data_IF_469052668635
#
_entry.id   IF_469052668635
#
_cell.length_a   1.000
_cell.length_b   1.000
_cell.length_c   1.000
_cell.angle_alpha   90.00
_cell.angle_beta   90.00
_cell.angle_gamma   90.00
#
_symmetry.space_group_name_H-M   'P 1'
#
loop_
_entity.id
_entity.type
_entity.pdbx_description
1 polymer ?
#
# COMPACT_ATOMS: atom_id res chain seq x y z
N UNK A 1 9.90 4.82 -11.77
CA UNK A 1 8.33 4.90 -11.41
C UNK A 1 7.68 6.10 -10.73
N UNK A 2 6.81 6.89 -11.68
CA UNK A 2 6.29 8.23 -11.22
C UNK A 2 5.23 8.17 -10.71
N UNK A 3 5.56 8.40 -8.91
CA UNK A 3 4.04 8.76 -7.85
C UNK A 3 3.77 9.49 -7.39
N UNK A 4 2.83 9.92 -6.63
CA UNK A 4 2.86 11.28 -6.36
C UNK A 4 3.58 12.58 -6.34
N UNK A 5 3.85 12.91 -7.31
CA UNK A 5 4.49 14.03 -8.29
C UNK A 5 6.33 13.60 -8.05
N UNK A 6 6.60 12.56 -7.79
CA UNK A 6 7.75 12.67 -7.69
C UNK A 6 8.47 10.64 -7.88
N UNK A 7 9.81 10.89 -8.85
CA UNK A 7 10.15 10.43 -9.23
C UNK A 7 10.66 9.15 -8.78
N UNK A 8 11.11 7.52 -8.51
CA UNK A 8 11.10 7.04 -7.81
C UNK A 8 12.33 5.86 -8.26
N UNK A 9 13.55 5.43 -7.80
CA UNK A 9 14.18 4.21 -8.43
C UNK A 9 13.64 3.02 -7.14
N UNK A 10 13.37 2.12 -8.07
CA UNK A 10 13.16 0.85 -7.73
C UNK A 10 14.11 0.27 -7.58
N UNK A 11 14.69 -0.51 -6.46
CA UNK A 11 16.12 -1.26 -5.96
C UNK A 11 15.48 -2.16 -5.11
N UNK A 12 16.37 -3.77 -5.84
CA UNK A 12 16.28 -4.72 -4.78
C UNK A 12 18.14 -4.80 -4.19
N UNK A 13 17.58 -5.10 -2.58
CA UNK A 13 19.12 -5.50 -2.29
C UNK A 13 19.53 -6.62 -2.14
N UNK A 14 21.03 -7.11 -2.60
CA UNK A 14 21.45 -8.61 -2.65
C UNK A 14 21.29 -9.18 -1.35
N UNK A 15 20.44 -9.23 -0.12
CA UNK A 15 20.90 -9.50 0.74
C UNK A 15 20.23 -11.22 0.56
N UNK A 16 19.67 -11.58 -0.19
CA UNK A 16 19.37 -13.08 -0.65
C UNK A 16 18.18 -13.39 0.18
N UNK A 17 17.66 -13.08 1.18
CA UNK A 17 16.45 -13.16 2.16
C UNK A 17 15.03 -13.07 1.82
N UNK A 18 15.03 -11.42 0.93
CA UNK A 18 13.70 -11.30 0.72
C UNK A 18 13.63 -10.25 -0.67
N UNK A 19 12.62 -10.79 -1.24
CA UNK A 19 12.99 -10.24 -2.66
C UNK A 19 11.48 -8.96 -2.51
N UNK A 20 11.98 -8.02 -1.86
CA UNK A 20 11.45 -6.44 -1.64
C UNK A 20 12.12 -5.27 -2.31
N UNK A 21 11.24 -5.24 -2.74
CA UNK A 21 11.78 -3.80 -3.73
C UNK A 21 11.74 -2.37 -2.50
N UNK A 22 12.79 -1.75 -2.87
CA UNK A 22 13.27 -0.87 -1.77
C UNK A 22 12.91 0.51 -3.22
N UNK A 23 12.17 1.70 -2.79
CA UNK A 23 11.68 3.08 -3.00
C UNK A 23 12.54 3.66 -2.86
N UNK A 24 13.46 4.55 -3.57
CA UNK A 24 14.11 5.47 -3.41
C UNK A 24 13.67 7.00 -4.20
N UNK A 25 13.35 7.66 -3.36
CA UNK A 25 13.37 9.02 -4.24
C UNK A 25 14.24 9.67 -4.58
N UNK A 26 14.27 10.04 -6.35
CA UNK A 26 15.32 10.57 -7.35
C UNK A 26 15.95 11.52 -6.97
N UNK A 27 15.11 12.80 -6.70
CA UNK A 27 15.07 14.19 -6.02
C UNK A 27 16.29 13.97 -4.51
N UNK A 28 16.10 13.00 -3.93
CA UNK A 28 16.83 12.63 -2.47
C UNK A 28 18.58 12.05 -2.39
N UNK A 29 18.45 11.86 -3.86
CA UNK A 29 19.82 10.64 -3.92
C UNK A 29 21.00 11.96 -3.87
N UNK A 30 21.89 11.86 -2.94
CA UNK A 30 22.82 12.48 -2.93
C UNK A 30 24.59 12.11 -3.97
N UNK A 31 24.46 10.71 -3.72
CA UNK A 31 25.83 10.36 -4.76
C UNK A 31 24.97 9.10 -5.24
N UNK A 32 25.61 8.51 -6.07
CA UNK A 32 25.55 7.17 -7.11
C UNK A 32 26.79 7.17 -7.23
N UNK A 33 27.24 5.57 -6.68
CA UNK A 33 28.61 4.94 -7.36
C UNK A 33 28.17 3.39 -8.12
N UNK A 34 29.31 3.44 -8.98
CA UNK A 34 29.09 1.87 -9.52
C UNK A 34 29.90 1.03 -8.78
N UNK A 35 28.91 0.29 -8.52
CA UNK A 35 29.72 -1.03 -8.09
C UNK A 35 30.06 -2.28 -8.88
N UNK A 36 31.64 -2.74 -8.31
CA UNK A 36 32.47 -3.52 -9.49
C UNK A 36 32.44 -4.84 -9.76
N UNK A 37 30.69 -5.62 -8.88
CA UNK A 37 30.13 -6.45 -8.97
C UNK A 37 28.94 -6.47 -10.20
N UNK A 38 29.02 -7.53 -11.35
CA UNK A 38 28.07 -7.09 -12.29
C UNK A 38 26.81 -8.65 -11.60
N UNK A 39 26.24 -8.52 -12.00
CA UNK A 39 24.86 -9.17 -11.34
C UNK A 39 23.66 -9.86 -12.65
N UNK A 40 23.22 -10.90 -12.90
CA UNK A 40 22.98 -11.54 -13.87
C UNK A 40 20.96 -11.33 -13.74
N UNK A 41 20.60 -11.02 -14.97
CA UNK A 41 19.24 -11.27 -14.64
C UNK A 41 18.63 -12.40 -14.18
N UNK A 42 18.87 -13.57 -14.13
CA UNK A 42 18.60 -14.51 -13.61
C UNK A 42 18.18 -14.58 -11.57
N UNK A 43 19.44 -13.62 -11.62
CA UNK A 43 19.15 -13.63 -10.00
C UNK A 43 18.62 -12.16 -9.20
N UNK A 44 17.45 -11.97 -10.72
CA UNK A 44 16.31 -10.73 -10.14
C UNK A 44 15.55 -11.70 -9.81
N UNK A 45 14.54 -10.83 -9.03
CA UNK A 45 13.00 -11.35 -8.64
C UNK A 45 11.76 -11.17 -9.92
N UNK A 46 11.20 -12.12 -10.16
CA UNK A 46 9.86 -11.69 -11.27
C UNK A 46 9.22 -10.30 -10.43
N UNK A 47 9.60 -9.22 -11.41
CA UNK A 47 9.29 -8.26 -11.28
C UNK A 47 8.27 -7.53 -12.07
N UNK A 48 6.97 -7.60 -12.03
CA UNK A 48 5.92 -7.01 -12.35
C UNK A 48 5.69 -5.46 -12.34
N UNK A 49 6.19 -4.36 -12.87
CA UNK A 49 5.89 -3.12 -12.55
C UNK A 49 4.77 -2.93 -12.42
N UNK A 50 3.46 -3.61 -13.42
CA UNK A 50 2.14 -3.18 -13.43
C UNK A 50 1.23 -3.51 -12.32
N UNK A 51 1.30 -4.66 -11.59
CA UNK A 51 1.23 -5.04 -10.44
C UNK A 51 1.59 -4.27 -9.41
N UNK A 52 2.99 -3.94 -9.17
CA UNK A 52 3.31 -2.80 -8.22
C UNK A 52 2.99 -1.64 -8.41
N UNK A 53 2.95 -1.14 -9.74
CA UNK A 53 1.83 0.17 -9.76
C UNK A 53 0.51 0.05 -8.88
N UNK A 54 -0.21 -1.19 -9.39
CA UNK A 54 -1.50 -1.13 -8.93
C UNK A 54 -1.96 -1.72 -7.32
N UNK A 55 -0.76 -1.89 -6.89
CA UNK A 55 -0.68 -2.37 -5.60
C UNK A 55 -0.22 -1.67 -4.60
N UNK A 56 0.66 -0.54 -5.57
CA UNK A 56 1.51 0.23 -4.27
C UNK A 56 0.63 1.57 -3.69
N UNK A 57 0.86 1.83 -2.25
CA UNK A 57 0.26 2.98 -1.90
C UNK A 57 1.46 3.70 -1.42
N UNK A 58 1.27 5.04 -1.55
CA UNK A 58 2.06 6.02 -1.07
C UNK A 58 3.43 5.51 -1.09
N UNK A 59 3.66 4.96 -1.97
CA UNK A 59 5.35 3.98 -2.32
C UNK A 59 6.05 3.98 -1.25
N UNK A 60 4.79 2.86 -0.11
CA UNK A 60 5.40 2.41 0.98
C UNK A 60 5.75 0.97 0.60
N UNK A 61 6.92 0.62 1.12
CA UNK A 61 7.53 -0.81 0.87
C UNK A 61 7.04 -1.75 1.88
N UNK A 62 7.13 -2.79 1.47
CA UNK A 62 6.46 -4.29 2.24
C UNK A 62 5.94 -5.44 1.44
N UNK A 63 5.54 -6.05 2.13
CA UNK A 63 4.81 -7.29 1.62
C UNK A 63 3.56 -7.51 1.26
N UNK A 64 2.92 -8.38 0.12
CA UNK A 64 1.41 -8.38 -0.16
C UNK A 64 0.53 -8.62 0.56
N UNK A 65 -0.55 -7.77 0.99
CA UNK A 65 -1.57 -8.36 1.76
C UNK A 65 -2.68 -8.19 1.09
N UNK A 66 -4.05 -8.97 1.68
CA UNK A 66 -5.31 -9.14 1.21
C UNK A 66 -6.33 -8.01 2.15
N UNK A 67 -6.22 -7.06 2.22
CA UNK A 67 -7.52 -6.35 3.45
C UNK A 67 -9.07 -6.35 2.70
N UNK A 68 -10.08 -6.08 3.99
CA UNK A 68 -11.19 -6.03 3.82
C UNK A 68 -11.24 -4.86 4.94
N UNK A 69 -12.76 -4.18 4.36
CA UNK A 69 -13.32 -3.31 5.10
C UNK A 69 -14.87 -2.98 4.75
N UNK A 70 -15.52 -2.63 5.74
CA UNK A 70 -16.63 -2.11 5.22
C UNK A 70 -16.45 -0.60 4.38
N UNK A 71 -17.39 -0.24 3.08
CA UNK A 71 -17.07 0.90 3.59
C UNK A 71 -18.68 1.60 3.31
N UNK A 72 -18.71 3.06 3.73
CA UNK A 72 -19.86 3.56 3.65
C UNK A 72 -20.21 5.25 3.05
N UNK A 73 -19.11 5.12 2.55
CA UNK A 73 -19.23 6.67 2.21
C UNK A 73 -19.91 6.77 0.78
N UNK A 74 -19.67 8.37 0.23
CA UNK A 74 -20.97 9.03 -0.72
C UNK A 74 -20.44 8.03 -2.32
N UNK A 75 -19.23 7.84 -2.30
CA UNK A 75 -19.14 7.03 -3.73
C UNK A 75 -18.33 6.05 -3.34
N UNK A 76 -18.56 4.33 -4.03
CA UNK A 76 -17.81 3.47 -3.65
C UNK A 76 -17.14 3.55 -5.32
N UNK A 77 -17.57 4.04 -6.29
CA UNK A 77 -16.41 4.19 -7.69
C UNK A 77 -14.98 4.93 -6.99
N UNK A 78 -15.02 5.90 -6.09
CA UNK A 78 -13.69 6.70 -5.56
C UNK A 78 -12.57 5.93 -4.88
N UNK A 79 -13.28 4.90 -4.16
CA UNK A 79 -12.27 3.28 -3.67
C UNK A 79 -12.18 2.65 -5.09
N UNK A 80 -12.59 2.08 -6.12
CA UNK A 80 -12.56 1.24 -6.71
C UNK A 80 -11.79 1.91 -7.76
N UNK A 81 -11.65 3.70 -8.17
CA UNK A 81 -10.55 4.32 -8.93
C UNK A 81 -9.29 4.75 -8.13
N UNK A 82 -9.51 4.53 -6.79
CA UNK A 82 -8.07 4.54 -6.00
C UNK A 82 -7.62 3.36 -5.64
N UNK A 83 -8.22 2.54 -5.09
CA UNK A 83 -7.85 0.86 -5.41
C UNK A 83 -7.81 0.20 -6.47
N UNK A 84 -6.27 -0.06 -7.37
CA UNK A 84 -7.38 -1.14 -8.79
C UNK A 84 -7.70 -2.39 -8.53
N UNK A 85 -6.82 -2.41 -7.62
CA UNK A 85 -6.89 -4.46 -7.00
C UNK A 85 -8.21 -4.34 -6.63
N UNK A 86 -9.09 -3.23 -6.35
CA UNK A 86 -10.54 -3.48 -4.87
C UNK A 86 -11.71 -3.98 -5.81
N UNK A 87 -12.32 -5.15 -5.39
CA UNK A 87 -13.59 -5.52 -5.43
C UNK A 87 -14.54 -5.57 -4.49
N UNK A 88 -15.46 -5.50 -5.12
CA UNK A 88 -16.96 -5.51 -4.01
C UNK A 88 -17.28 -7.24 -3.53
N UNK A 89 -16.82 -7.22 -2.79
CA UNK A 89 -17.25 -9.01 -2.27
C UNK A 89 -18.75 -8.94 -2.07
N UNK A 90 -19.48 -8.39 -1.17
CA UNK A 90 -20.51 -8.33 -0.70
C UNK A 90 -21.29 -7.07 -0.58
N UNK A 91 -22.54 -6.63 -0.56
CA UNK A 91 -23.69 -5.28 -0.85
C UNK A 91 -24.21 -5.58 0.65
N UNK A 92 -23.70 -4.29 1.77
CA UNK A 92 -24.07 -4.84 3.31
C UNK A 92 -25.38 -3.86 3.26
N UNK A 93 -26.06 -3.24 2.16
CA UNK A 93 -26.87 -2.22 2.63
C UNK A 93 -26.86 -1.26 1.30
N UNK A 94 -28.22 -0.05 1.14
CA UNK A 94 -28.08 0.57 0.29
C UNK A 94 -27.26 1.22 -0.10
N UNK A 95 -25.63 1.39 0.83
CA UNK A 95 -25.05 2.43 0.54
C UNK A 95 -23.67 1.48 1.32
N UNK A 96 -23.58 0.55 1.76
CA UNK A 96 -22.80 -0.37 2.48
C UNK A 96 -22.17 -1.11 1.49
N UNK A 97 -20.86 -1.55 1.58
CA UNK A 97 -20.38 -2.94 0.55
C UNK A 97 -18.66 -3.34 1.43
N UNK A 98 -18.79 -4.19 1.61
CA UNK A 98 -17.80 -5.22 1.50
C UNK A 98 -16.49 -5.16 0.80
N UNK A 99 -15.49 -4.61 1.01
CA UNK A 99 -14.25 -4.79 -0.38
C UNK A 99 -13.23 -5.27 0.32
N UNK A 100 -12.71 -5.99 -0.77
CA UNK A 100 -11.31 -6.57 -0.75
C UNK A 100 -10.44 -5.71 -1.54
N UNK A 101 -9.41 -5.76 -0.86
CA UNK A 101 -8.17 -5.04 -2.01
C UNK A 101 -6.72 -6.06 -1.69
N UNK A 102 -5.84 -5.88 -3.01
CA UNK A 102 -4.79 -6.16 -2.76
C UNK A 102 -3.95 -5.52 -2.77
N UNK A 103 -2.63 -4.97 -1.58
CA UNK A 103 -1.80 -3.85 -1.28
C UNK A 103 -0.54 -4.65 -0.71
N UNK A 104 0.40 -3.34 -1.21
CA UNK A 104 2.27 -3.92 -0.63
C UNK A 104 1.79 -3.15 0.67
N UNK A 105 2.49 -3.06 1.52
CA UNK A 105 3.13 -2.96 2.54
C UNK A 105 1.81 -1.76 3.43
N UNK A 106 2.45 -1.17 4.37
CA UNK A 106 1.57 -0.39 5.15
C UNK A 106 0.83 1.16 4.62
N UNK A 107 0.93 1.52 3.56
CA UNK A 107 0.64 2.24 2.87
C UNK A 107 -1.30 2.43 2.43
N UNK A 108 -1.72 1.31 2.91
CA UNK A 108 -3.08 1.25 2.86
C UNK A 108 -3.56 1.77 4.46
N UNK A 109 -2.88 1.27 5.17
CA UNK A 109 -3.33 1.51 6.80
C UNK A 109 -3.61 3.67 6.57
N UNK A 110 -2.89 4.48 6.02
CA UNK A 110 -2.41 5.92 6.05
C UNK A 110 -3.92 5.90 5.06
N UNK A 111 -4.09 5.44 3.61
CA UNK A 111 -5.89 5.85 3.14
C UNK A 111 -6.53 5.12 4.07
N UNK A 112 -6.76 3.96 4.39
CA UNK A 112 -8.07 3.95 5.27
C UNK A 112 -8.69 5.39 6.38
N UNK A 113 -7.28 5.11 7.20
CA UNK A 113 -7.41 6.41 8.04
C UNK A 113 -7.56 8.12 7.31
N UNK A 114 -7.52 8.19 6.14
CA UNK A 114 -7.99 9.48 5.41
C UNK A 114 -9.47 9.14 5.16
N UNK A 115 -9.79 8.43 4.99
CA UNK A 115 -11.43 7.69 4.93
C UNK A 115 -12.54 7.47 6.25
N UNK A 116 -12.14 8.79 7.14
CA UNK A 116 -12.94 9.48 7.78
C UNK A 116 -13.75 8.17 8.41
N UNK A 117 -14.67 8.42 9.00
CA UNK A 117 -16.18 6.90 9.77
C UNK A 117 -16.47 6.40 8.72
N UNK A 118 -16.33 6.20 7.08
CA UNK A 118 -16.30 5.66 6.37
C UNK A 118 -16.07 4.44 6.08
N UNK A 119 -15.11 4.14 6.70
CA UNK A 119 -14.70 2.87 6.41
C UNK A 119 -14.44 2.11 8.11
N UNK A 120 -15.16 1.01 7.84
CA UNK A 120 -14.44 0.08 8.75
C UNK A 120 -13.75 -1.16 8.26
N UNK A 121 -12.41 -1.21 8.94
CA UNK A 121 -11.39 -2.31 8.48
C UNK A 121 -12.09 -3.68 9.66
N UNK A 122 -11.89 -4.92 8.59
CA UNK A 122 -12.14 -6.21 9.29
C UNK A 122 -11.44 -7.17 9.02
N UNK A 123 -10.83 -7.23 8.41
CA UNK A 123 -9.68 -8.37 7.67
C UNK A 123 -8.00 -7.61 7.20
N UNK A 124 -6.78 -8.03 7.60
CA UNK A 124 -7.00 -8.93 8.90
C UNK A 124 -6.89 -8.59 10.57
N UNK A 125 -6.97 -8.95 11.09
CA UNK A 125 -7.04 -8.70 12.50
C UNK A 125 -5.76 -8.15 12.71
N UNK A 126 -4.64 -8.42 12.39
CA UNK A 126 -3.54 -7.33 12.69
C UNK A 126 -3.48 -6.23 12.48
N UNK A 127 -4.60 -5.59 11.33
CA UNK A 127 -4.55 -4.30 10.91
C UNK A 127 -5.89 -3.70 11.13
N UNK A 128 -6.49 -4.93 11.83
CA UNK A 128 -7.93 -4.22 12.78
C UNK A 128 -7.35 -3.61 13.99
N UNK A 129 -6.00 -3.98 14.32
CA UNK A 129 -5.63 -3.55 16.41
C UNK A 129 -4.56 -2.86 15.79
N UNK A 130 -4.08 -2.34 14.79
CA UNK A 130 -3.00 -1.49 14.44
C UNK A 130 -3.86 -0.19 14.08
N UNK A 131 -5.29 -0.36 13.32
CA UNK A 131 -6.26 0.97 13.53
C UNK A 131 -6.98 1.16 14.40
N UNK A 132 -7.40 0.25 15.60
CA UNK A 132 -7.54 0.61 16.96
C UNK A 132 -6.34 1.48 17.52
N UNK A 133 -5.17 1.15 17.44
CA UNK A 133 -4.10 1.75 18.32
C UNK A 133 -4.27 3.53 17.61
N UNK A 134 -3.88 3.63 16.26
CA UNK A 134 -3.75 4.59 15.80
C UNK A 134 -4.90 5.45 16.12
N UNK A 135 -5.94 5.53 15.68
CA UNK A 135 -7.51 6.18 16.25
C UNK A 135 -7.22 6.70 17.52
N UNK A 136 -7.18 5.26 18.69
CA UNK A 136 -6.50 6.21 19.89
C UNK A 136 -5.84 6.81 20.19
N UNK A 137 -4.64 6.36 19.63
CA UNK A 137 -3.50 7.52 19.80
C UNK A 137 -3.92 9.52 19.01
N UNK A 138 -4.51 8.75 18.08
CA UNK A 138 -5.26 10.43 17.29
C UNK A 138 -5.96 10.96 18.30
N UNK A 139 -6.91 10.45 19.01
CA UNK A 139 -7.93 10.94 19.70
C UNK A 139 -7.37 11.38 21.01
N UNK A 140 -6.15 11.38 21.56
CA UNK A 140 -5.74 11.05 22.58
C UNK A 140 -4.64 13.14 22.40
N UNK A 141 -4.49 13.33 21.39
CA UNK A 141 -3.85 14.39 20.88
C UNK A 141 -5.35 15.86 21.10
N UNK A 142 -6.28 15.81 20.89
CA UNK A 142 -7.35 16.32 21.25
C UNK A 142 -7.91 15.90 22.49
N UNK A 143 -7.27 15.40 23.68
CA UNK A 143 -8.03 15.74 24.85
C UNK A 143 -6.71 16.38 25.81
#
# INVERSE_FOLDING_TARGET
MFSDFYFYLIAFLPDGKMVKPYYFRVDRIKQITEHRCNFTFDDTPDFDEGLLRQRSLFMWPGGLRTVRFEFSGPSVQAVLDKLPTAKIIERLGPKKYLIEAETYGDGIKMWLLSQRSWVKVVYPETLVEDMKKEITAMLALYN
#
